data_IF_378506758732
#
_entry.id   IF_378506758732
#
_cell.length_a   1.000
_cell.length_b   1.000
_cell.length_c   1.000
_cell.angle_alpha   90.00
_cell.angle_beta   90.00
_cell.angle_gamma   90.00
#
_symmetry.space_group_name_H-M   'P 1'
#
loop_
_entity.id
_entity.type
_entity.pdbx_description
1 polymer ?
#
# COMPACT_ATOMS: atom_id res chain seq x y z
N UNK A 1 7.07 -5.18 12.02
CA UNK A 1 8.54 -5.56 12.44
C UNK A 1 8.63 -5.94 10.57
N UNK A 2 8.98 -5.20 9.84
CA UNK A 2 9.93 -6.14 8.75
C UNK A 2 11.03 -6.08 8.40
N UNK A 3 11.21 -7.74 9.32
CA UNK A 3 12.39 -8.94 9.27
C UNK A 3 12.88 -9.07 8.18
N UNK A 4 13.56 -8.36 7.10
CA UNK A 4 14.41 -9.00 5.93
C UNK A 4 15.45 -9.90 6.38
N UNK A 5 15.78 -10.89 6.51
CA UNK A 5 17.00 -11.63 6.69
C UNK A 5 16.77 -12.98 5.04
N UNK A 6 17.70 -12.78 4.17
CA UNK A 6 17.62 -13.42 3.05
C UNK A 6 19.16 -14.09 3.87
N UNK A 7 19.02 -15.18 3.97
CA UNK A 7 19.78 -16.13 4.64
C UNK A 7 20.10 -17.26 3.41
N UNK A 8 20.53 -17.41 2.16
CA UNK A 8 20.93 -18.42 1.18
C UNK A 8 22.48 -19.04 1.85
N UNK A 9 23.37 -18.32 2.89
CA UNK A 9 24.41 -19.20 3.28
C UNK A 9 24.15 -18.78 4.93
N UNK A 10 24.35 -19.85 5.41
CA UNK A 10 24.27 -20.27 6.70
C UNK A 10 25.81 -19.79 7.02
N UNK A 11 26.59 -19.26 6.94
CA UNK A 11 28.22 -18.91 6.95
C UNK A 11 27.56 -16.83 7.45
N UNK A 12 26.43 -16.77 6.55
CA UNK A 12 26.21 -15.12 7.28
C UNK A 12 26.21 -14.93 8.57
N UNK A 13 26.94 -13.65 9.08
CA UNK A 13 26.42 -12.96 10.70
C UNK A 13 25.31 -12.32 10.55
N UNK A 14 24.36 -12.39 11.24
CA UNK A 14 23.44 -11.90 11.53
C UNK A 14 22.87 -11.22 12.49
N UNK A 15 22.52 -10.67 12.79
CA UNK A 15 22.31 -9.42 14.12
C UNK A 15 20.21 -9.30 14.27
N UNK A 16 19.46 -9.74 14.81
CA UNK A 16 18.54 -9.60 15.26
C UNK A 16 18.42 -8.56 16.30
N UNK A 17 17.95 -7.07 16.71
CA UNK A 17 17.66 -6.69 17.58
C UNK A 17 16.21 -6.68 17.59
N UNK A 18 15.99 -6.81 19.12
CA UNK A 18 14.54 -7.13 19.41
C UNK A 18 13.91 -6.47 20.85
N UNK A 19 12.35 -6.35 21.27
CA UNK A 19 12.57 -5.59 22.28
C UNK A 19 11.99 -6.95 23.53
N UNK A 20 12.14 -8.13 22.89
CA UNK A 20 11.65 -9.21 23.81
C UNK A 20 13.10 -10.36 24.18
N UNK A 21 13.32 -11.53 25.07
CA UNK A 21 13.54 -12.38 24.60
C UNK A 21 13.50 -13.65 24.20
N UNK A 22 12.15 -13.90 24.71
CA UNK A 22 11.48 -15.13 24.14
C UNK A 22 9.93 -14.93 23.71
N UNK A 23 9.16 -14.18 24.38
CA UNK A 23 7.62 -14.18 23.79
C UNK A 23 7.65 -12.32 23.55
N UNK A 24 6.78 -11.51 22.24
CA UNK A 24 6.01 -10.28 22.72
C UNK A 24 5.83 -10.07 23.57
N UNK A 25 6.32 -8.68 24.43
CA UNK A 25 5.85 -8.06 25.13
C UNK A 25 4.86 -6.98 25.09
N UNK A 26 4.23 -6.91 23.55
CA UNK A 26 3.14 -6.25 23.07
C UNK A 26 1.88 -6.79 23.07
N UNK A 27 0.98 -6.65 24.07
CA UNK A 27 -0.51 -7.55 24.38
C UNK A 27 -1.16 -7.02 22.84
N UNK A 28 -0.87 -6.17 21.92
CA UNK A 28 -1.70 -5.40 21.15
C UNK A 28 -0.69 -4.95 20.13
N UNK A 29 -0.47 -6.06 18.99
CA UNK A 29 0.56 -5.97 17.78
C UNK A 29 -0.30 -4.26 17.29
N UNK A 30 1.17 -3.13 16.81
CA UNK A 30 0.96 -2.03 16.21
C UNK A 30 0.60 -1.26 17.30
N UNK A 31 0.20 -1.16 18.06
CA UNK A 31 -0.05 -0.23 19.64
C UNK A 31 0.91 0.36 20.48
N UNK A 32 0.92 1.26 20.86
CA UNK A 32 2.22 1.76 22.12
C UNK A 32 3.32 1.86 21.53
N UNK A 33 3.84 2.47 20.83
CA UNK A 33 5.58 2.49 20.85
C UNK A 33 5.74 4.06 21.11
N UNK A 34 6.78 4.12 22.17
CA UNK A 34 7.99 5.00 22.58
C UNK A 34 8.73 5.72 21.73
N UNK A 35 8.41 6.94 21.44
CA UNK A 35 9.53 7.72 20.33
C UNK A 35 10.87 7.96 20.89
N UNK A 36 11.40 8.20 22.40
CA UNK A 36 12.77 7.86 22.95
C UNK A 36 13.11 6.61 22.92
N UNK A 37 12.52 5.12 22.76
CA UNK A 37 12.89 3.92 22.15
C UNK A 37 13.82 4.40 21.02
N UNK A 38 12.77 4.96 19.95
CA UNK A 38 12.95 4.46 18.27
C UNK A 38 14.15 5.34 18.77
N UNK A 39 13.87 6.70 19.28
CA UNK A 39 15.43 7.34 18.78
C UNK A 39 16.57 6.66 19.22
N UNK A 40 17.02 5.88 20.62
CA UNK A 40 17.80 5.29 20.93
C UNK A 40 18.35 4.57 19.92
N UNK A 41 17.29 3.60 19.60
CA UNK A 41 17.80 2.26 18.83
C UNK A 41 17.83 2.80 17.49
N UNK A 42 17.77 3.57 16.95
CA UNK A 42 18.13 4.44 15.79
C UNK A 42 19.39 4.43 15.98
N UNK A 43 19.87 5.39 16.91
CA UNK A 43 20.94 6.29 17.21
C UNK A 43 22.27 4.89 17.31
N UNK A 44 21.72 3.90 18.01
CA UNK A 44 22.84 2.61 18.00
C UNK A 44 22.85 2.08 16.74
N UNK A 45 22.39 1.48 15.83
CA UNK A 45 22.42 1.03 15.00
C UNK A 45 22.85 1.84 13.76
N UNK A 46 22.55 3.56 13.64
CA UNK A 46 23.22 4.45 12.92
C UNK A 46 24.87 4.79 12.82
N UNK A 47 25.48 4.44 14.34
CA UNK A 47 26.86 4.39 14.59
C UNK A 47 27.47 3.09 14.87
N UNK A 48 26.42 1.76 14.89
CA UNK A 48 27.08 0.70 14.60
C UNK A 48 27.38 0.92 13.26
N UNK A 49 26.39 0.76 12.19
CA UNK A 49 26.61 1.14 10.54
C UNK A 49 27.89 1.55 10.57
N UNK A 50 27.79 2.48 10.97
CA UNK A 50 28.93 2.92 10.66
C UNK A 50 30.43 2.99 11.10
N UNK A 51 30.25 2.33 12.03
CA UNK A 51 31.83 1.19 13.34
C UNK A 51 32.01 0.22 11.53
N UNK A 52 30.89 -0.90 11.29
CA UNK A 52 30.95 -1.29 10.73
C UNK A 52 31.34 -1.38 8.75
N UNK A 53 31.00 -0.21 8.63
CA UNK A 53 31.63 0.28 6.89
C UNK A 53 32.32 1.06 6.92
N UNK A 54 33.21 1.28 7.66
CA UNK A 54 34.54 2.31 7.73
C UNK A 54 35.22 1.43 8.24
N UNK A 55 36.29 1.05 7.18
CA UNK A 55 37.80 0.18 7.18
C UNK A 55 38.46 0.65 8.44
N UNK A 56 38.62 2.18 9.10
CA UNK A 56 39.47 2.48 10.08
C UNK A 56 38.96 2.08 11.60
N UNK A 57 39.55 1.72 12.62
CA UNK A 57 39.60 0.98 13.87
C UNK A 57 39.21 1.70 14.93
N UNK A 58 40.02 3.06 14.55
CA UNK A 58 40.15 4.13 15.12
C UNK A 58 39.33 5.31 15.30
N UNK A 59 37.83 4.86 15.93
CA UNK A 59 37.05 5.85 15.94
C UNK A 59 37.44 6.95 16.94
N UNK A 60 37.52 8.42 17.06
CA UNK A 60 37.23 9.21 18.32
C UNK A 60 35.91 9.21 18.23
N UNK A 61 35.60 9.39 19.87
CA UNK A 61 34.38 9.76 20.29
C UNK A 61 33.47 10.93 19.83
N UNK A 62 34.20 11.55 19.44
CA UNK A 62 34.24 12.85 19.06
C UNK A 62 33.11 12.66 17.29
N UNK A 63 33.65 11.47 16.88
CA UNK A 63 33.07 11.39 15.12
C UNK A 63 31.86 10.56 15.39
N UNK A 64 31.60 9.83 16.53
CA UNK A 64 30.54 9.26 16.60
C UNK A 64 29.59 9.85 17.63
N UNK A 65 29.69 10.82 18.32
CA UNK A 65 28.91 12.02 18.88
C UNK A 65 28.17 13.37 17.52
N UNK A 66 28.82 13.08 16.80
CA UNK A 66 28.24 13.81 15.62
C UNK A 66 27.27 12.71 14.97
N UNK A 67 27.37 11.94 14.82
CA UNK A 67 26.09 10.79 14.59
C UNK A 67 24.85 11.03 15.50
N UNK A 68 24.02 11.85 15.00
CA UNK A 68 22.73 12.17 16.11
C UNK A 68 21.57 11.81 15.15
N UNK A 69 20.33 11.32 15.58
CA UNK A 69 19.21 11.68 15.33
C UNK A 69 18.37 12.57 15.36
N UNK A 70 17.85 12.63 14.77
CA UNK A 70 16.69 14.18 14.61
C UNK A 70 15.56 13.66 15.46
N UNK A 71 15.49 14.05 16.50
CA UNK A 71 14.04 13.45 17.46
C UNK A 71 12.92 13.69 16.75
N UNK A 72 12.47 15.39 16.48
CA UNK A 72 11.41 15.91 15.69
C UNK A 72 11.05 15.05 14.75
N UNK A 73 12.05 14.53 13.80
CA UNK A 73 11.64 13.93 12.75
C UNK A 73 10.89 12.29 12.85
N UNK A 74 11.50 11.73 14.08
CA UNK A 74 10.90 10.58 14.34
C UNK A 74 9.60 11.07 14.74
N UNK A 75 9.20 11.77 15.79
CA UNK A 75 7.96 11.86 16.08
C UNK A 75 6.86 12.28 15.24
N UNK A 76 7.22 13.12 13.56
CA UNK A 76 6.57 13.65 12.82
C UNK A 76 6.27 12.15 11.83
N UNK A 77 7.37 11.71 12.09
CA UNK A 77 6.83 10.04 11.17
C UNK A 77 6.62 9.09 11.92
N UNK A 78 6.35 8.99 13.47
CA UNK A 78 5.60 7.88 14.33
C UNK A 78 4.24 9.10 14.05
N UNK A 79 3.72 10.05 13.91
CA UNK A 79 2.56 10.71 14.38
C UNK A 79 1.88 10.68 12.61
N UNK A 80 2.62 10.30 11.70
CA UNK A 80 2.11 10.15 10.02
C UNK A 80 1.66 8.58 9.78
N UNK A 81 3.14 7.50 10.29
CA UNK A 81 2.86 6.35 9.95
C UNK A 81 2.40 5.34 10.87
N UNK A 82 1.51 5.48 12.42
CA UNK A 82 1.11 4.47 13.19
C UNK A 82 -0.04 5.67 13.53
N UNK A 83 -0.65 6.68 13.23
CA UNK A 83 -1.76 7.27 13.71
C UNK A 83 -2.45 7.81 12.40
N UNK A 84 -4.47 7.41 12.88
CA UNK A 84 -5.09 8.23 11.59
C UNK A 84 -5.07 9.84 11.78
N UNK A 85 -4.66 10.56 12.42
CA UNK A 85 -5.02 12.12 13.00
C UNK A 85 -3.07 12.13 13.23
N UNK A 86 -3.06 12.90 12.55
CA UNK A 86 -2.92 13.43 11.51
C UNK A 86 -2.50 12.29 10.22
N UNK A 87 -1.56 11.22 10.20
CA UNK A 87 -1.68 10.34 9.51
C UNK A 87 -0.55 10.83 8.22
N UNK A 88 -1.22 10.33 7.39
CA UNK A 88 -0.55 10.69 5.84
C UNK A 88 -1.29 11.47 5.67
N UNK A 89 -2.00 12.82 6.07
CA UNK A 89 -2.25 14.01 5.66
C UNK A 89 -1.30 15.19 6.13
N UNK A 90 -0.46 14.07 7.21
CA UNK A 90 0.85 15.33 7.56
C UNK A 90 1.39 16.14 6.84
N UNK A 91 2.27 16.99 7.05
CA UNK A 91 3.42 17.81 5.92
C UNK A 91 4.30 17.01 5.49
N UNK A 92 5.25 16.29 6.02
CA UNK A 92 6.04 15.59 5.67
C UNK A 92 5.35 14.77 4.80
N UNK A 93 4.53 14.13 4.86
CA UNK A 93 3.86 12.95 3.89
C UNK A 93 3.36 13.86 2.51
N UNK A 94 2.70 15.09 2.46
CA UNK A 94 2.40 15.58 1.68
C UNK A 94 3.29 16.29 0.71
N UNK A 95 4.56 16.52 1.45
CA UNK A 95 5.51 17.06 0.75
C UNK A 95 5.97 15.73 -0.09
N UNK A 96 6.36 14.77 -0.32
CA UNK A 96 6.39 14.04 -1.41
C UNK A 96 5.28 13.00 -2.04
N UNK A 97 4.46 12.47 -1.51
CA UNK A 97 3.53 11.85 -2.20
C UNK A 97 2.00 12.13 -2.13
N UNK A 98 1.01 12.44 -3.42
CA UNK A 98 -0.78 12.73 -2.69
C UNK A 98 -1.39 11.28 -2.31
N UNK A 99 -1.57 10.94 -0.91
CA UNK A 99 -2.08 9.63 -0.36
C UNK A 99 -3.70 9.72 -0.84
N UNK A 100 -3.84 8.47 -0.95
CA UNK A 100 -5.67 8.59 -1.37
C UNK A 100 -6.21 8.05 0.06
N UNK A 101 -5.71 7.98 0.92
CA UNK A 101 -6.24 7.61 2.80
C UNK A 101 -5.65 8.59 3.53
N UNK A 102 -6.30 9.16 4.37
CA UNK A 102 -5.57 9.65 5.39
C UNK A 102 -4.74 8.68 6.31
N UNK A 103 -5.73 7.54 7.02
CA UNK A 103 -5.13 6.71 8.17
C UNK A 103 -4.06 5.75 7.12
N UNK A 104 -2.85 5.63 7.56
CA UNK A 104 -1.64 4.74 6.83
C UNK A 104 -2.33 3.32 7.12
N UNK A 105 -2.22 2.70 5.75
CA UNK A 105 -2.43 1.28 5.69
C UNK A 105 -0.59 0.51 5.30
N UNK A 106 -0.28 -0.52 6.01
CA UNK A 106 0.73 -1.05 6.05
C UNK A 106 0.72 -2.52 5.66
N UNK A 107 -0.55 -2.45 5.02
CA UNK A 107 -0.84 -4.03 3.91
C UNK A 107 0.11 -4.01 2.87
N UNK A 108 0.52 -5.32 2.53
CA UNK A 108 1.66 -5.13 1.58
C UNK A 108 0.94 -4.86 0.08
N UNK A 109 -0.56 -5.05 -0.12
CA UNK A 109 -0.96 -5.14 -1.27
C UNK A 109 -1.12 -6.36 -2.37
N UNK A 110 -1.54 -6.41 -3.31
CA UNK A 110 -1.39 -7.44 -4.16
C UNK A 110 -0.65 -7.08 -5.75
N UNK A 111 0.40 -7.30 -6.50
CA UNK A 111 1.28 -7.36 -7.30
C UNK A 111 0.25 -7.98 -8.66
N UNK A 112 -0.51 -7.94 -9.12
CA UNK A 112 -1.95 -8.08 -10.04
C UNK A 112 -1.03 -8.13 -11.35
N UNK A 113 0.27 -7.42 -12.31
CA UNK A 113 0.73 -7.77 -13.41
C UNK A 113 2.31 -8.06 -12.96
N UNK A 114 2.70 -7.88 -14.07
CA UNK A 114 4.33 -8.65 -14.53
C UNK A 114 5.06 -7.56 -13.33
N UNK A 115 6.55 -8.63 -12.22
CA UNK A 115 6.89 -7.72 -11.30
C UNK A 115 7.70 -6.98 -12.34
N UNK A 116 7.97 -5.55 -11.54
CA UNK A 116 9.19 -4.76 -12.09
C UNK A 116 9.75 -3.53 -10.94
N UNK A 117 10.61 -3.52 -11.25
CA UNK A 117 11.85 -2.23 -10.33
C UNK A 117 10.85 -1.11 -11.11
N UNK A 118 10.20 -0.86 -11.82
CA UNK A 118 9.26 0.60 -11.79
C UNK A 118 7.55 0.17 -12.23
N UNK A 119 7.41 -0.09 -10.71
CA UNK A 119 5.82 -0.30 -10.57
C UNK A 119 4.80 0.82 -11.01
N UNK A 120 3.37 -0.15 -11.42
CA UNK A 120 2.60 1.28 -11.74
C UNK A 120 2.34 1.58 -10.17
N UNK A 121 2.07 3.14 -9.94
CA UNK A 121 1.81 3.52 -9.11
C UNK A 121 0.56 3.38 -8.58
N UNK A 122 -0.60 2.74 -8.96
CA UNK A 122 -1.94 1.91 -8.69
C UNK A 122 -1.71 1.06 -7.78
N UNK A 123 -0.72 0.01 -8.18
CA UNK A 123 -0.20 -0.93 -7.58
C UNK A 123 0.73 -0.81 -6.04
N UNK A 124 1.10 0.36 -6.08
CA UNK A 124 2.15 0.54 -4.46
C UNK A 124 0.75 1.33 -4.08
N UNK A 125 1.08 1.13 -2.51
CA UNK A 125 -0.09 1.94 -1.39
C UNK A 125 0.86 2.94 -1.12
N UNK A 126 0.23 3.92 -0.38
CA UNK A 126 0.57 5.23 0.13
C UNK A 126 1.95 4.83 0.58
N UNK A 127 2.49 4.39 1.89
CA UNK A 127 3.24 3.95 2.75
C UNK A 127 4.51 3.64 1.87
N UNK A 128 4.37 2.90 1.38
CA UNK A 128 5.99 2.68 0.57
C UNK A 128 6.25 3.64 -0.79
N UNK A 129 5.27 4.03 -1.37
CA UNK A 129 5.35 5.36 -2.45
C UNK A 129 6.24 6.25 -1.48
N UNK A 130 5.57 7.02 -0.26
CA UNK A 130 5.91 8.08 0.65
C UNK A 130 7.73 7.03 1.16
N UNK A 131 7.71 5.80 1.40
CA UNK A 131 8.85 5.73 2.39
C UNK A 131 10.12 5.52 0.98
N UNK A 132 9.61 5.25 -0.25
CA UNK A 132 10.33 5.57 -1.63
C UNK A 132 11.34 6.69 -1.65
N UNK A 133 10.06 7.59 -1.76
CA UNK A 133 10.47 9.04 -1.72
C UNK A 133 11.30 9.98 -1.01
N UNK A 134 10.41 9.52 0.32
CA UNK A 134 11.81 10.33 1.64
C UNK A 134 13.29 9.74 1.89
N UNK A 135 12.88 7.71 1.50
CA UNK A 135 14.60 7.60 1.66
C UNK A 135 15.36 8.01 0.50
N UNK A 136 14.59 8.34 -0.49
CA UNK A 136 15.51 8.67 -1.76
C UNK A 136 15.93 10.19 -1.64
N UNK A 137 15.53 11.15 -1.19
CA UNK A 137 16.05 12.79 -0.94
C UNK A 137 16.28 12.48 0.37
N UNK A 138 16.43 11.65 1.34
CA UNK A 138 17.35 11.66 2.67
C UNK A 138 18.73 10.97 2.53
N UNK A 139 18.98 9.74 1.20
CA UNK A 139 19.91 9.43 1.25
C UNK A 139 20.81 9.80 -0.02
N UNK A 140 20.34 11.15 -0.99
CA UNK A 140 20.59 11.28 -1.81
C UNK A 140 22.03 11.69 -1.68
N UNK A 141 23.10 11.74 -2.66
CA UNK A 141 24.30 12.70 -2.85
C UNK A 141 24.02 14.15 -3.22
N UNK A 142 24.22 14.90 -2.27
CA UNK A 142 24.48 16.30 -2.68
C UNK A 142 24.75 17.11 -3.93
N UNK A 143 23.63 17.04 -4.97
CA UNK A 143 23.93 17.04 -6.46
C UNK A 143 24.20 18.65 -6.64
N UNK A 144 25.00 19.39 -6.91
CA UNK A 144 25.13 21.05 -7.03
C UNK A 144 23.71 21.72 -7.82
N UNK A 145 23.23 20.46 -8.44
CA UNK A 145 21.98 21.14 -9.41
C UNK A 145 20.94 20.13 -9.26
N UNK A 146 20.18 20.28 -7.95
CA UNK A 146 19.34 19.11 -7.85
C UNK A 146 17.57 20.21 -8.51
N UNK A 147 17.98 21.02 -9.55
CA UNK A 147 16.81 21.80 -9.90
C UNK A 147 16.02 21.79 -11.15
N UNK A 148 16.13 20.72 -12.10
CA UNK A 148 15.72 20.06 -13.33
C UNK A 148 14.24 19.44 -12.57
N UNK A 149 13.18 20.28 -13.00
CA UNK A 149 12.10 19.64 -12.87
C UNK A 149 12.01 18.70 -13.65
N UNK A 150 11.47 17.14 -13.14
CA UNK A 150 11.09 15.82 -13.94
C UNK A 150 10.20 15.15 -13.42
N UNK A 151 9.24 15.85 -14.66
CA UNK A 151 7.44 14.89 -14.47
C UNK A 151 7.16 13.77 -15.26
N UNK A 152 8.55 13.32 -15.96
CA UNK A 152 8.76 12.32 -16.38
C UNK A 152 9.60 11.21 -16.38
N UNK A 153 10.69 11.78 -16.07
CA UNK A 153 12.17 11.20 -16.45
C UNK A 153 13.80 12.35 -15.75
N UNK A 154 14.59 11.84 -15.25
CA UNK A 154 16.13 12.49 -15.18
C UNK A 154 16.91 11.90 -16.33
N UNK A 155 17.64 12.81 -16.61
CA UNK A 155 18.16 12.94 -17.78
C UNK A 155 20.00 12.25 -17.83
N UNK A 156 20.03 12.36 -16.32
CA UNK A 156 21.61 11.52 -15.70
C UNK A 156 21.26 9.72 -15.40
N UNK A 157 22.54 9.28 -15.37
CA UNK A 157 22.64 7.94 -15.41
C UNK A 157 22.45 8.27 -13.40
N UNK A 158 21.51 7.08 -12.88
CA UNK A 158 21.76 7.19 -11.75
C UNK A 158 21.14 8.38 -10.55
N UNK A 159 20.12 9.08 -11.68
CA UNK A 159 19.43 9.73 -11.30
C UNK A 159 18.53 9.20 -11.02
N UNK A 160 17.45 9.66 -10.14
CA UNK A 160 15.63 9.12 -9.98
C UNK A 160 14.79 10.54 -9.45
N UNK A 161 13.58 10.31 -9.99
CA UNK A 161 12.80 12.22 -9.85
C UNK A 161 11.95 10.87 -8.83
N UNK A 162 11.97 12.39 -7.52
CA UNK A 162 11.01 12.22 -6.67
C UNK A 162 9.70 13.04 -6.24
N UNK A 163 9.25 13.36 -5.53
CA UNK A 163 7.85 14.15 -5.25
C UNK A 163 7.36 14.58 -6.65
N UNK A 164 7.09 14.19 -7.70
CA UNK A 164 6.36 14.41 -8.54
C UNK A 164 4.62 14.18 -8.22
N UNK A 165 4.41 13.46 -7.48
CA UNK A 165 3.08 13.33 -7.23
C UNK A 165 2.49 14.77 -6.57
N UNK A 166 3.69 15.18 -5.68
CA UNK A 166 3.18 16.49 -4.78
C UNK A 166 2.59 17.61 -5.27
N UNK A 167 3.23 18.37 -6.70
CA UNK A 167 3.53 19.11 -6.89
C UNK A 167 3.46 19.34 -8.55
N UNK A 168 3.68 18.28 -9.44
CA UNK A 168 3.22 17.80 -10.66
C UNK A 168 4.49 17.83 -11.21
N UNK A 169 6.07 18.37 -11.13
CA UNK A 169 7.15 18.82 -11.49
C UNK A 169 8.17 17.54 -10.78
N UNK A 170 8.48 17.56 -10.03
CA UNK A 170 9.42 16.09 -9.27
C UNK A 170 10.22 17.19 -9.60
N UNK A 171 11.58 16.31 -8.86
CA UNK A 171 12.81 16.72 -8.53
C UNK A 171 13.77 15.67 -8.59
N UNK A 172 15.22 15.60 -9.75
CA UNK A 172 16.06 15.04 -9.96
C UNK A 172 16.84 14.70 -8.46
N UNK A 173 16.96 13.27 -8.32
CA UNK A 173 18.15 13.45 -7.46
C UNK A 173 19.07 12.13 -7.45
N UNK A 174 20.70 12.13 -7.19
CA UNK A 174 20.95 10.99 -7.33
C UNK A 174 21.09 9.77 -5.77
N UNK A 175 20.64 8.84 -5.97
CA UNK A 175 20.22 7.95 -5.17
C UNK A 175 20.46 6.58 -5.19
N UNK A 176 20.47 5.80 -4.27
CA UNK A 176 20.59 4.03 -4.96
C UNK A 176 19.03 3.46 -4.73
N UNK A 177 18.21 4.81 -4.16
CA UNK A 177 16.84 3.18 -3.28
C UNK A 177 16.32 3.38 -4.77
N UNK A 178 15.27 1.76 -5.15
CA UNK A 178 14.95 1.34 -5.70
C UNK A 178 14.10 0.32 -5.39
N UNK A 179 12.20 0.27 -6.21
CA UNK A 179 11.91 -0.76 -5.75
C UNK A 179 12.31 -2.17 -6.10
N UNK A 180 11.67 -3.19 -5.77
CA UNK A 180 12.19 -4.59 -5.53
C UNK A 180 10.77 -5.00 -5.09
N UNK A 181 10.24 -5.37 -6.41
CA UNK A 181 9.18 -6.85 -6.16
C UNK A 181 9.39 -8.01 -5.10
N UNK A 182 8.60 -8.01 -4.10
CA UNK A 182 8.59 -8.80 -3.08
C UNK A 182 7.38 -9.51 -3.09
N UNK A 183 7.60 -10.99 -3.17
CA UNK A 183 6.72 -12.22 -4.18
C UNK A 183 7.06 -13.08 -3.91
N UNK A 184 6.35 -14.06 -3.55
CA UNK A 184 6.68 -15.95 -3.22
C UNK A 184 7.64 -16.01 -4.29
N UNK A 185 8.88 -16.57 -4.22
CA UNK A 185 9.66 -17.18 -5.42
C UNK A 185 8.98 -18.49 -6.43
N UNK A 186 7.61 -18.96 -5.49
CA UNK A 186 6.58 -20.12 -6.13
C UNK A 186 6.11 -19.61 -7.02
N UNK A 187 6.08 -18.13 -7.37
CA UNK A 187 4.69 -17.77 -7.98
C UNK A 187 6.00 -17.01 -9.34
N UNK A 188 5.30 -17.21 -10.75
CA UNK A 188 6.08 -16.87 -11.63
C UNK A 188 4.94 -16.31 -12.71
N UNK A 189 5.25 -15.52 -13.36
CA UNK A 189 4.33 -14.49 -14.36
C UNK A 189 4.62 -15.22 -15.93
N UNK A 190 3.82 -15.64 -16.16
CA UNK A 190 3.94 -15.72 -17.45
C UNK A 190 2.64 -15.84 -18.13
N UNK A 191 2.94 -15.12 -19.53
CA UNK A 191 1.74 -14.85 -20.96
C UNK A 191 0.60 -14.08 -19.79
N UNK A 192 0.89 -12.98 -19.24
CA UNK A 192 0.04 -12.40 -18.47
C UNK A 192 -0.68 -13.35 -17.93
N UNK A 193 -0.15 -14.23 -17.03
CA UNK A 193 -0.85 -14.88 -16.07
C UNK A 193 0.20 -15.55 -15.09
N UNK A 194 -0.63 -15.12 -13.20
CA UNK A 194 0.51 -16.50 -12.46
C UNK A 194 0.34 -17.73 -12.43
N UNK A 195 1.38 -18.40 -12.06
CA UNK A 195 1.72 -19.82 -12.35
C UNK A 195 2.21 -20.06 -10.55
N UNK A 196 1.82 -21.11 -10.56
CA UNK A 196 2.44 -21.55 -8.87
C UNK A 196 3.53 -22.51 -9.67
N UNK A 197 4.79 -22.30 -9.40
CA UNK A 197 5.99 -23.21 -9.19
C UNK A 197 5.75 -24.64 -8.34
N UNK A 198 5.97 -25.80 -8.34
CA UNK A 198 6.19 -26.93 -7.79
C UNK A 198 7.14 -26.25 -6.64
N UNK A 199 7.44 -26.65 -5.03
CA UNK A 199 8.33 -26.96 -4.79
C UNK A 199 9.68 -27.26 -4.93
N UNK A 200 10.40 -26.73 -4.43
CA UNK A 200 12.09 -27.14 -4.49
C UNK A 200 12.64 -27.91 -3.59
N UNK A 201 12.48 -29.22 -3.43
CA UNK A 201 13.08 -29.41 -2.33
C UNK A 201 14.33 -29.86 -2.00
N UNK A 202 15.09 -29.12 -2.91
CA UNK A 202 16.35 -28.95 -2.25
C UNK A 202 17.01 -27.98 -1.58
N UNK A 203 16.25 -27.15 -1.64
CA UNK A 203 15.87 -25.37 -1.18
C UNK A 203 15.17 -24.95 0.28
N UNK A 204 15.57 -25.68 1.64
CA UNK A 204 14.75 -25.16 2.36
C UNK A 204 14.34 -24.42 2.94
N UNK A 205 14.58 -23.63 1.81
CA UNK A 205 13.89 -21.74 2.03
C UNK A 205 12.74 -21.98 1.18
N UNK A 206 12.77 -22.82 0.11
CA UNK A 206 12.26 -22.70 -1.18
C UNK A 206 10.87 -23.76 -0.93
N UNK A 207 11.42 -24.55 0.47
CA UNK A 207 9.77 -25.17 0.73
C UNK A 207 8.81 -24.67 1.86
N UNK A 208 9.94 -23.76 2.70
CA UNK A 208 8.70 -23.11 3.33
C UNK A 208 8.01 -21.29 2.91
N UNK A 209 8.79 -21.50 1.99
CA UNK A 209 7.73 -20.22 0.55
C UNK A 209 6.73 -20.07 0.45
N UNK A 210 5.58 -19.12 1.38
CA UNK A 210 4.12 -19.01 1.62
C UNK A 210 3.96 -18.43 -0.02
N UNK A 211 2.63 -19.28 -0.35
CA UNK A 211 2.06 -18.55 -1.76
C UNK A 211 0.59 -18.05 -0.77
N UNK A 212 0.56 -16.61 -1.26
CA UNK A 212 -0.96 -15.94 -0.53
C UNK A 212 -0.97 -15.65 -1.95
N UNK A 213 -2.11 -15.48 -2.46
CA UNK A 213 -2.98 -14.87 -3.00
C UNK A 213 -4.28 -14.00 -2.93
N UNK A 214 -4.95 -13.19 -3.28
CA UNK A 214 -6.20 -12.00 -2.59
C UNK A 214 -6.83 -12.30 -3.44
N UNK A 215 -7.92 -12.98 -3.67
CA UNK A 215 -9.26 -12.73 -4.49
C UNK A 215 -9.26 -11.62 -5.07
N UNK A 216 -9.78 -11.09 -6.18
CA UNK A 216 -10.18 -10.04 -6.60
C UNK A 216 -11.80 -9.88 -6.49
N UNK A 217 -12.11 -8.20 -6.40
CA UNK A 217 -13.75 -7.88 -5.86
C UNK A 217 -14.03 -7.06 -6.99
N UNK A 218 -15.07 -7.02 -7.36
CA UNK A 218 -15.34 -5.18 -8.28
C UNK A 218 -15.65 -4.37 -7.16
N UNK A 219 -16.71 -3.96 -6.39
CA UNK A 219 -16.91 -3.28 -5.14
C UNK A 219 -17.48 -3.67 -4.15
N UNK A 220 -17.13 -3.48 -2.39
CA UNK A 220 -17.27 -3.92 -1.87
C UNK A 220 -18.20 -2.49 -1.15
N UNK A 221 -19.29 -3.00 -1.05
CA UNK A 221 -20.10 -1.71 -0.27
C UNK A 221 -21.21 -2.29 0.74
N UNK A 222 -21.16 -1.55 1.79
CA UNK A 222 -22.59 -1.49 2.42
C UNK A 222 -23.58 -0.75 2.62
N UNK A 223 -24.73 -1.51 2.85
CA UNK A 223 -25.65 -0.55 2.94
C UNK A 223 -26.85 -1.09 3.89
N UNK A 224 -27.46 -0.45 4.63
CA UNK A 224 -28.20 -0.33 5.52
C UNK A 224 -29.68 0.79 5.16
N UNK A 225 -30.70 -0.31 4.94
CA UNK A 225 -32.15 -0.46 5.02
C UNK A 225 -33.10 -0.80 5.01
N UNK A 226 -34.57 -0.21 5.64
CA UNK A 226 -35.38 -0.65 6.02
C UNK A 226 -36.24 -2.54 5.71
N UNK A 227 -35.93 -3.73 6.07
CA UNK A 227 -36.75 -4.28 4.84
C UNK A 227 -38.58 -4.19 4.85
N UNK A 228 -39.47 -4.10 4.20
CA UNK A 228 -40.69 -4.21 4.21
C UNK A 228 -41.10 -5.83 4.56
N UNK A 229 -42.35 -5.45 4.60
CA UNK A 229 -42.85 -6.76 5.26
C UNK A 229 -43.46 -7.66 3.65
N UNK A 230 -43.08 -8.40 3.64
CA UNK A 230 -43.01 -9.63 2.45
C UNK A 230 -44.55 -9.28 2.23
N UNK A 231 -45.58 -9.93 3.21
CA UNK A 231 -46.69 -9.85 3.12
C UNK A 231 -47.65 -8.81 2.22
N UNK A 232 -47.28 -7.35 2.98
CA UNK A 232 -47.15 -5.75 1.79
C UNK A 232 -46.83 -5.81 0.54
N UNK A 233 -45.51 -6.57 0.17
CA UNK A 233 -45.23 -6.43 -0.98
C UNK A 233 -46.12 -6.77 -1.72
N UNK A 234 -46.64 -8.48 -1.36
CA UNK A 234 -47.54 -9.25 -2.05
C UNK A 234 -48.76 -8.88 -2.23
N UNK A 235 -49.34 -8.22 -1.60
CA UNK A 235 -50.90 -7.45 -2.03
C UNK A 235 -50.81 -6.54 -2.10
N UNK A 236 -49.41 -5.20 -2.58
CA UNK A 236 -49.10 -4.41 -3.70
C UNK A 236 -49.29 -5.21 -4.86
N UNK A 237 -48.48 -6.41 -4.87
CA UNK A 237 -48.02 -6.68 -6.37
C UNK A 237 -49.64 -7.34 -6.59
N UNK A 238 -50.57 -7.63 -5.79
CA UNK A 238 -51.91 -8.80 -6.15
C UNK A 238 -52.64 -7.52 -6.62
N UNK A 239 -52.79 -6.41 -6.05
CA UNK A 239 -53.77 -5.14 -6.57
C UNK A 239 -52.75 -4.46 -7.75
N UNK A 240 -51.69 -4.67 -8.10
CA UNK A 240 -51.58 -3.76 -9.20
C UNK A 240 -51.77 -4.89 -10.62
N UNK A 241 -51.67 -6.43 -10.40
CA UNK A 241 -52.11 -6.75 -11.22
C UNK A 241 -53.47 -6.95 -11.51
N UNK A 242 -54.48 -6.45 -10.67
CA UNK A 242 -55.97 -6.72 -10.57
C UNK A 242 -56.49 -5.40 -11.49
N UNK A 243 -55.67 -4.04 -10.82
CA UNK A 243 -55.86 -2.75 -11.94
C UNK A 243 -55.23 -3.09 -13.10
N UNK A 244 -54.37 -3.87 -13.78
CA UNK A 244 -53.81 -4.09 -14.32
C UNK A 244 -55.04 -4.87 -15.54
N UNK A 245 -55.70 -6.12 -15.16
CA UNK A 245 -56.65 -7.01 -15.91
C UNK A 245 -57.54 -6.46 -15.90
N UNK A 246 -58.28 -5.73 -14.66
CA UNK A 246 -59.18 -4.70 -14.76
C UNK A 246 -59.28 -3.33 -15.96
N UNK A 247 -58.23 -2.84 -16.33
CA UNK A 247 -57.58 -1.58 -17.50
C UNK A 247 -57.82 -2.57 -18.92
N UNK A 248 -57.30 -3.46 -18.61
CA UNK A 248 -57.41 -4.27 -19.90
C UNK A 248 -58.50 -4.73 -20.69
N UNK A 249 -59.63 -5.17 -19.87
CA UNK A 249 -60.52 -5.56 -19.89
C UNK A 249 -61.99 -4.46 -20.27
N UNK A 250 -61.37 -3.59 -19.58
CA UNK A 250 -61.98 -2.44 -20.03
C UNK A 250 -61.61 -1.65 -21.16
N UNK A 251 -60.42 -1.82 -21.73
CA UNK A 251 -59.86 -1.25 -22.95
C UNK A 251 -60.53 -1.87 -24.10
N UNK A 252 -60.66 -3.66 -23.50
CA UNK A 252 -61.46 -4.45 -24.54
C UNK A 252 -63.03 -3.91 -25.09
N UNK A 253 -63.42 -3.74 -23.57
CA UNK A 253 -64.92 -3.30 -23.54
C UNK A 253 -65.19 -2.27 -24.55
N UNK A 254 -64.77 -1.35 -24.95
CA UNK A 254 -64.69 0.00 -24.57
C UNK A 254 -64.22 -0.11 -26.50
N UNK A 255 -63.22 -0.73 -26.84
CA UNK A 255 -62.99 -0.96 -28.16
C UNK A 255 -64.47 -1.68 -29.03
N UNK A 256 -64.60 -2.85 -28.19
CA UNK A 256 -65.84 -3.69 -28.80
C UNK A 256 -67.12 -2.84 -29.03
N UNK A 257 -67.39 -1.91 -27.96
CA UNK A 257 -68.46 -1.05 -27.90
C UNK A 257 -68.13 0.22 -29.43
N UNK A 258 -67.01 0.96 -29.44
CA UNK A 258 -66.80 1.69 -30.51
C UNK A 258 -66.86 1.37 -31.81
N UNK A 259 -66.17 0.19 -31.88
CA UNK A 259 -66.32 -0.61 -32.96
C UNK A 259 -67.40 -0.82 -33.42
N UNK A 260 -68.48 -1.57 -32.37
CA UNK A 260 -70.40 -1.84 -32.86
C UNK A 260 -70.71 -0.19 -33.20
N UNK A 261 -70.30 0.80 -32.38
CA UNK A 261 -71.33 2.00 -32.82
C UNK A 261 -70.86 2.44 -33.62
N UNK A 262 -69.71 2.42 -34.39
CA UNK A 262 -69.23 3.08 -36.04
C UNK A 262 -69.43 2.30 -37.02
N UNK A 263 -69.98 0.85 -36.58
CA UNK A 263 -70.32 0.18 -37.75
C UNK A 263 -68.95 -0.21 -38.46
N UNK A 264 -68.16 -0.75 -37.93
CA UNK A 264 -66.85 -1.50 -38.46
C UNK A 264 -67.32 -2.64 -38.70
N UNK A 265 -67.55 -3.17 -39.26
CA UNK A 265 -67.51 -4.56 -39.49
C UNK A 265 -65.98 -5.49 -39.42
#
# INVERSE_FOLDING_TARGET
MITISVFTDSQTSGILLEDFDTSFINKVYHTNINSSSIVAAASLVARTLYILASDNKDFSASALSAIYVNVSLVEELLGCLLACEPGLSCGLVKHYVSPVNTCPSHYVGVIVGEPSSTPYPAYVGDVPRFVWNFLADKTSLPSKNASSACPHNCSNTGEICIRVEADGKGVCVVSTTRYVPAYSTRLNFESETWKVLPQNTSDPMGLMDPVWSESNWNSIQLRVYSVQNATYDHLILLLGILVTVLAYLAIVMVRTFISKALKRD
#
